data_IF_637176066626
#
_entry.id   IF_637176066626
#
_cell.length_a   1.000
_cell.length_b   1.000
_cell.length_c   1.000
_cell.angle_alpha   90.00
_cell.angle_beta   90.00
_cell.angle_gamma   90.00
#
_symmetry.space_group_name_H-M   'P 1'
#
loop_
_entity.id
_entity.type
_entity.pdbx_description
1 polymer ?
#
# COMPACT_ATOMS: atom_id res chain seq x y z
N UNK A 1 6.14 12.36 4.75
CA UNK A 1 6.46 10.51 5.44
C UNK A 1 6.18 9.99 6.60
N UNK A 2 5.77 11.27 7.64
CA UNK A 2 5.00 10.43 8.83
C UNK A 2 3.54 10.24 8.86
N UNK A 3 2.63 10.26 8.24
CA UNK A 3 1.54 9.68 7.98
C UNK A 3 2.01 8.55 7.42
N UNK A 4 2.53 7.95 6.17
CA UNK A 4 2.74 6.88 5.86
C UNK A 4 2.92 6.07 6.72
N UNK A 5 4.22 6.47 7.39
CA UNK A 5 4.63 6.03 8.80
C UNK A 5 3.88 5.35 9.64
N UNK A 6 3.21 6.64 10.20
CA UNK A 6 1.95 5.84 11.14
C UNK A 6 0.91 5.12 10.35
N UNK A 7 0.61 5.17 9.59
CA UNK A 7 -0.55 4.22 8.82
C UNK A 7 0.33 2.73 8.87
N UNK A 8 1.17 2.34 8.52
CA UNK A 8 2.55 1.39 8.47
C UNK A 8 2.68 0.76 9.79
N UNK A 9 2.96 1.49 10.86
CA UNK A 9 2.47 1.41 12.11
C UNK A 9 1.23 0.79 12.58
N UNK A 10 0.14 1.10 12.20
CA UNK A 10 -0.84 1.25 12.70
C UNK A 10 -1.42 -0.29 11.94
N UNK A 11 -0.67 -0.73 11.20
CA UNK A 11 -0.97 -1.96 10.26
C UNK A 11 -0.10 -3.13 10.90
N UNK A 12 0.74 -2.66 11.37
CA UNK A 12 1.42 -3.35 11.83
C UNK A 12 1.18 -4.16 12.98
N UNK A 13 0.40 -2.98 13.82
CA UNK A 13 -0.14 -3.45 14.89
C UNK A 13 -1.43 -4.48 14.88
N UNK A 14 -2.06 -4.24 14.23
CA UNK A 14 -3.62 -4.94 13.57
C UNK A 14 -2.74 -6.69 13.42
N UNK A 15 -2.24 -6.72 12.42
CA UNK A 15 -1.37 -7.57 12.40
C UNK A 15 -0.54 -8.80 12.60
N UNK A 16 0.19 -8.18 13.91
CA UNK A 16 0.76 -9.02 14.40
C UNK A 16 1.49 -8.41 16.12
N UNK A 17 0.79 -7.18 16.34
CA UNK A 17 0.93 -6.91 17.91
C UNK A 17 -0.72 -7.30 18.46
N UNK A 18 -1.81 -7.23 17.90
CA UNK A 18 -2.76 -7.69 18.61
C UNK A 18 -2.60 -9.13 19.14
N UNK A 19 -3.47 -9.45 19.93
CA UNK A 19 -3.64 -10.81 20.81
C UNK A 19 -4.57 -11.55 19.40
N UNK A 20 -5.48 -11.03 19.03
CA UNK A 20 -5.89 -11.60 17.70
C UNK A 20 -5.83 -11.14 16.58
N UNK A 21 -5.50 -11.57 15.52
CA UNK A 21 -4.78 -10.65 14.02
C UNK A 21 -5.77 -10.54 13.34
N UNK A 22 -5.82 -8.96 12.80
CA UNK A 22 -6.95 -8.42 12.50
C UNK A 22 -6.36 -8.07 10.92
N UNK A 23 -7.40 -7.98 10.10
CA UNK A 23 -7.35 -8.21 8.39
C UNK A 23 -8.15 -6.37 8.20
N UNK A 24 -7.89 -5.39 8.10
CA UNK A 24 -8.63 -4.43 7.91
C UNK A 24 -9.79 -4.38 6.66
N UNK A 25 -9.40 -5.20 5.67
CA UNK A 25 -9.99 -5.05 4.22
C UNK A 25 -10.26 -3.84 3.29
N UNK A 26 -9.87 -2.83 3.75
CA UNK A 26 -10.54 -1.49 3.42
C UNK A 26 -9.65 -0.10 3.70
N UNK A 27 -8.03 -0.30 3.73
CA UNK A 27 -7.22 0.91 3.66
C UNK A 27 -7.79 1.58 2.59
N UNK A 28 -7.53 3.19 2.79
CA UNK A 28 -7.66 4.01 1.36
C UNK A 28 -7.82 5.16 2.43
N UNK A 29 -7.07 6.57 1.41
CA UNK A 29 -6.84 7.56 2.26
C UNK A 29 -8.40 7.62 2.95
N UNK A 30 -9.37 7.99 2.46
CA UNK A 30 -10.96 7.96 3.39
C UNK A 30 -10.85 7.83 4.92
N UNK A 31 -10.05 6.40 4.94
CA UNK A 31 -10.15 6.12 6.43
C UNK A 31 -8.77 6.23 6.71
N UNK A 32 -8.04 6.74 6.78
CA UNK A 32 -6.81 7.39 7.10
C UNK A 32 -7.35 8.70 7.71
N UNK A 33 -7.59 8.62 9.11
CA UNK A 33 -8.06 9.98 9.68
C UNK A 33 -6.20 10.37 10.68
N UNK A 34 -6.33 12.18 10.90
CA UNK A 34 -5.17 12.73 11.27
C UNK A 34 -5.92 13.41 12.53
N UNK A 35 -4.99 13.34 13.18
CA UNK A 35 -5.92 13.89 15.00
C UNK A 35 -4.92 15.38 14.87
N UNK A 36 -4.86 16.02 16.09
CA UNK A 36 -4.55 17.52 15.96
C UNK A 36 -3.33 17.99 15.77
N UNK A 37 -2.36 16.97 16.23
CA UNK A 37 -0.88 16.89 15.76
C UNK A 37 -0.69 16.15 14.61
N UNK A 38 -1.89 16.10 13.66
CA UNK A 38 -1.12 15.37 12.08
C UNK A 38 -0.85 13.75 12.09
N UNK A 39 -1.11 12.97 13.06
CA UNK A 39 -0.56 11.74 13.65
C UNK A 39 -1.93 10.96 12.90
N UNK A 40 -1.49 9.97 12.23
CA UNK A 40 -2.20 9.09 11.58
C UNK A 40 -2.88 7.98 12.03
N UNK A 41 -4.24 7.89 11.96
CA UNK A 41 -4.88 7.23 12.56
C UNK A 41 -6.22 6.03 11.79
N UNK A 42 -6.08 4.98 11.77
CA UNK A 42 -6.81 3.93 11.07
C UNK A 42 -8.14 3.96 11.58
N UNK A 43 -9.05 4.01 10.68
CA UNK A 43 -10.52 4.17 10.92
C UNK A 43 -11.36 3.12 10.07
N UNK A 44 -12.79 3.23 10.51
CA UNK A 44 -13.36 2.31 9.55
C UNK A 44 -13.11 0.37 9.57
N UNK A 45 -13.87 -0.23 10.90
CA UNK A 45 -13.46 -1.59 10.79
C UNK A 45 -14.73 -2.11 9.97
N UNK A 46 -15.09 -1.84 9.49
CA UNK A 46 -16.78 -2.34 9.47
C UNK A 46 -16.73 -3.72 8.33
N UNK A 47 -15.36 -3.98 7.40
CA UNK A 47 -15.09 -4.89 7.02
C UNK A 47 -13.33 -5.66 7.29
N UNK A 48 -13.42 -5.63 8.43
CA UNK A 48 -12.52 -5.98 8.84
C UNK A 48 -12.97 -7.67 9.42
N UNK A 49 -11.70 -8.47 9.48
CA UNK A 49 -11.52 -10.26 9.92
C UNK A 49 -11.11 -10.01 11.22
N UNK A 50 -11.57 -10.37 11.86
CA UNK A 50 -10.20 -11.29 13.53
C UNK A 50 -10.30 -13.07 12.92
N UNK A 51 -8.96 -13.02 12.41
CA UNK A 51 -8.15 -14.38 12.31
C UNK A 51 -8.16 -15.16 13.35
N UNK A 52 -9.12 -16.36 13.40
CA UNK A 52 -8.46 -17.09 14.82
C UNK A 52 -6.92 -17.82 15.31
N UNK A 53 -6.55 -18.23 16.11
CA UNK A 53 -5.12 -18.17 16.51
C UNK A 53 -4.40 -19.29 15.84
N UNK A 54 -5.08 -20.27 15.17
CA UNK A 54 -4.71 -21.24 14.43
C UNK A 54 -4.98 -21.04 12.69
N UNK A 55 -5.39 -20.12 12.22
CA UNK A 55 -5.94 -19.50 11.19
C UNK A 55 -4.98 -17.86 10.59
N UNK A 56 -4.43 -18.11 9.38
CA UNK A 56 -3.63 -17.46 8.94
C UNK A 56 -4.11 -16.95 7.38
N UNK A 57 -5.32 -17.04 7.10
CA UNK A 57 -5.99 -16.72 6.12
C UNK A 57 -7.38 -17.02 5.87
N UNK A 58 -8.38 -16.45 5.57
CA UNK A 58 -9.55 -16.46 5.12
C UNK A 58 -10.68 -15.95 4.15
N UNK A 59 -11.87 -17.01 3.88
CA UNK A 59 -12.46 -16.75 2.74
C UNK A 59 -13.40 -15.93 2.81
N UNK A 60 -13.09 -14.59 2.25
CA UNK A 60 -14.52 -13.84 2.05
C UNK A 60 -15.07 -13.10 0.57
N UNK A 61 -16.39 -12.89 0.25
CA UNK A 61 -16.89 -12.22 -0.96
C UNK A 61 -15.97 -10.76 -1.21
N UNK A 62 -15.58 -10.55 -2.30
CA UNK A 62 -14.87 -9.55 -2.22
C UNK A 62 -15.75 -7.90 -2.06
N UNK A 63 -15.07 -7.30 -0.87
CA UNK A 63 -15.50 -6.58 -0.56
C UNK A 63 -14.19 -5.45 0.17
N UNK A 64 -14.62 -3.83 -0.22
CA UNK A 64 -12.89 -3.16 -0.30
C UNK A 64 -13.51 -1.98 -1.23
N UNK A 65 -12.86 -0.99 -1.02
CA UNK A 65 -12.90 -0.07 -2.29
C UNK A 65 -12.31 -0.26 -3.70
N UNK A 66 -13.37 -0.17 -4.61
CA UNK A 66 -12.28 0.03 -6.44
C UNK A 66 -11.24 0.66 -6.27
N UNK A 67 -10.36 0.22 -6.69
CA UNK A 67 -8.74 0.83 -7.00
C UNK A 67 -8.12 0.16 -6.15
N UNK A 68 -8.20 -0.20 -4.65
CA UNK A 68 -7.47 -0.77 -3.60
C UNK A 68 -7.54 -1.65 -3.24
N UNK A 69 -8.37 -2.97 -4.28
CA UNK A 69 -8.77 -4.06 -3.99
C UNK A 69 -7.79 -4.96 -4.60
N UNK A 70 -6.68 -5.92 -3.38
CA UNK A 70 -5.93 -6.65 -4.17
C UNK A 70 -6.13 -7.67 -5.16
N UNK A 71 -5.42 -7.99 -6.40
CA UNK A 71 -5.30 -8.67 -7.34
C UNK A 71 -6.26 -10.19 -6.81
N UNK A 72 -5.48 -10.95 -5.64
CA UNK A 72 -6.18 -11.83 -5.29
C UNK A 72 -7.29 -12.09 -4.68
N UNK A 73 -7.84 -11.06 -4.42
CA UNK A 73 -9.44 -10.94 -4.15
C UNK A 73 -10.28 -11.26 -5.86
N UNK A 74 -10.41 -10.72 -6.49
CA UNK A 74 -10.98 -11.35 -7.74
C UNK A 74 -10.78 -12.44 -8.63
N UNK A 75 -9.48 -13.03 -7.96
CA UNK A 75 -9.16 -14.72 -7.89
C UNK A 75 -9.96 -15.65 -7.26
N UNK A 76 -10.70 -15.41 -5.97
CA UNK A 76 -11.55 -15.67 -5.54
C UNK A 76 -10.70 -16.71 -4.46
N UNK A 77 -9.40 -16.33 -4.27
CA UNK A 77 -8.31 -16.81 -3.23
C UNK A 77 -8.61 -16.58 -1.54
N UNK A 78 -7.73 -17.64 -1.26
CA UNK A 78 -8.26 -16.81 0.31
C UNK A 78 -7.67 -15.60 0.59
N UNK A 79 -8.03 -14.86 1.44
CA UNK A 79 -7.17 -13.51 1.73
C UNK A 79 -6.41 -13.67 2.96
N UNK A 80 -5.21 -12.93 2.89
CA UNK A 80 -4.53 -13.04 3.92
C UNK A 80 -4.17 -11.66 4.44
N UNK A 81 -3.54 -11.41 5.81
CA UNK A 81 -2.81 -9.13 5.65
C UNK A 81 -2.32 -9.34 4.61
N UNK A 82 -1.47 -9.30 3.65
CA UNK A 82 -1.20 -9.00 2.66
C UNK A 82 -1.90 -8.61 1.70
N UNK A 83 -3.49 -8.44 1.65
CA UNK A 83 -4.28 -7.44 1.06
C UNK A 83 -4.26 -6.24 1.87
N UNK A 84 -3.79 -5.88 2.69
CA UNK A 84 -4.03 -4.37 3.59
C UNK A 84 -2.26 -3.80 3.28
N UNK A 85 -1.36 -4.85 2.80
CA UNK A 85 -0.20 -4.11 2.36
C UNK A 85 -0.51 -4.03 0.82
N UNK A 86 -1.24 -4.21 0.53
CA UNK A 86 -1.29 -4.27 -1.09
C UNK A 86 -2.11 -2.54 -0.73
N UNK A 87 -3.08 -2.66 -0.31
CA UNK A 87 -3.89 -1.43 0.16
C UNK A 87 -3.32 -0.02 0.53
N UNK A 88 -1.97 -0.25 1.47
CA UNK A 88 -1.08 0.46 1.96
C UNK A 88 -0.37 0.78 0.79
N UNK A 89 0.30 -0.34 -0.39
CA UNK A 89 1.32 -0.09 -1.31
C UNK A 89 0.47 1.25 -2.41
N UNK A 90 -0.71 1.12 -2.45
CA UNK A 90 -1.51 1.78 -3.50
C UNK A 90 -1.61 3.47 -2.65
N UNK A 91 -1.39 3.57 -1.27
CA UNK A 91 -1.97 5.06 -0.48
C UNK A 91 -0.73 5.67 -0.45
N UNK A 92 0.50 4.62 -0.48
CA UNK A 92 2.17 5.17 -0.10
C UNK A 92 2.34 6.07 -1.66
N UNK A 93 1.64 5.54 -2.63
CA UNK A 93 2.27 5.82 -4.27
C UNK A 93 1.11 7.19 -4.44
N UNK A 94 -0.01 7.27 -4.13
CA UNK A 94 -0.72 8.48 -4.13
C UNK A 94 -0.16 9.51 -2.82
N UNK A 95 0.21 9.09 -2.17
CA UNK A 95 0.73 10.00 -1.19
C UNK A 95 2.63 10.42 -1.77
N UNK A 96 3.33 10.18 -2.31
CA UNK A 96 4.17 10.02 -3.45
C UNK A 96 3.91 10.77 -4.11
N UNK A 97 2.55 10.75 -5.31
CA UNK A 97 2.63 11.43 -6.60
C UNK A 97 2.09 12.62 -6.04
N UNK A 98 1.11 12.84 -5.05
CA UNK A 98 0.15 14.42 -4.51
C UNK A 98 -1.33 14.09 -5.65
N UNK A 99 -0.89 12.93 -6.39
CA UNK A 99 -2.35 13.07 -7.20
C UNK A 99 -3.43 12.45 -6.23
N UNK A 100 -4.39 12.99 -6.32
CA UNK A 100 -5.92 11.95 -5.98
C UNK A 100 -6.10 10.81 -6.50
N UNK A 101 -6.22 10.01 -6.93
CA UNK A 101 -6.97 8.79 -8.03
C UNK A 101 -8.42 9.94 -7.93
N UNK A 102 -8.20 10.68 -8.85
CA UNK A 102 -9.25 11.69 -9.36
C UNK A 102 -10.54 11.46 -9.09
N UNK A 103 -11.38 12.04 -8.20
CA UNK A 103 -12.91 11.91 -8.02
C UNK A 103 -13.33 11.85 -9.39
N UNK A 104 -14.02 10.88 -9.65
CA UNK A 104 -15.70 10.60 -10.28
C UNK A 104 -15.57 8.85 -11.37
N UNK A 105 -16.27 7.94 -10.79
CA UNK A 105 -16.55 7.17 -11.83
C UNK A 105 -15.86 5.89 -11.88
N UNK A 106 -14.37 5.89 -12.17
CA UNK A 106 -13.43 4.77 -12.89
C UNK A 106 -12.53 4.65 -11.59
N UNK A 107 -12.53 4.75 -10.69
CA UNK A 107 -11.24 4.38 -9.72
C UNK A 107 -10.24 3.24 -10.16
N UNK A 108 -10.53 1.78 -10.53
CA UNK A 108 -9.88 1.11 -10.95
C UNK A 108 -8.67 1.61 -11.99
N UNK A 109 -9.54 1.93 -12.73
CA UNK A 109 -8.31 2.35 -14.15
C UNK A 109 -7.26 3.02 -14.08
N UNK A 110 -7.71 4.69 -13.04
CA UNK A 110 -7.30 5.67 -12.86
C UNK A 110 -6.02 4.68 -11.56
N UNK A 111 -6.29 4.47 -10.82
CA UNK A 111 -5.80 3.51 -10.05
C UNK A 111 -4.19 2.56 -10.53
N UNK A 112 -4.74 1.83 -11.55
CA UNK A 112 -4.09 1.39 -12.34
C UNK A 112 -3.37 1.42 -13.26
N UNK A 113 -3.95 2.57 -14.19
CA UNK A 113 -2.78 3.71 -14.41
C UNK A 113 -1.50 4.75 -13.67
N UNK A 114 -2.11 5.06 -12.77
CA UNK A 114 -1.30 5.24 -11.63
C UNK A 114 0.07 4.24 -11.26
N UNK A 115 -0.33 3.26 -11.11
CA UNK A 115 0.86 1.66 -10.59
C UNK A 115 2.34 1.64 -11.77
N UNK A 116 1.04 1.66 -12.91
CA UNK A 116 1.79 1.02 -14.14
C UNK A 116 2.46 2.53 -14.40
N UNK A 117 2.40 3.76 -14.53
CA UNK A 117 3.22 5.10 -14.94
C UNK A 117 4.73 4.91 -14.24
N UNK A 118 3.85 4.92 -12.61
CA UNK A 118 5.00 5.17 -11.41
C UNK A 118 5.84 3.95 -11.85
N UNK A 119 5.49 2.55 -11.75
CA UNK A 119 6.77 1.31 -12.20
C UNK A 119 7.58 1.78 -13.33
N UNK A 120 7.07 2.59 -14.98
CA UNK A 120 7.74 2.81 -15.89
C UNK A 120 8.78 4.38 -15.89
N UNK A 121 7.85 5.21 -15.00
CA UNK A 121 8.86 6.07 -14.45
C UNK A 121 10.29 5.70 -13.84
N UNK A 122 9.71 4.83 -12.86
CA UNK A 122 11.20 4.22 -11.79
C UNK A 122 11.75 3.59 -12.72
N UNK A 123 11.55 2.31 -13.99
CA UNK A 123 12.43 1.81 -15.16
C UNK A 123 13.34 3.12 -15.66
N UNK A 124 12.80 3.87 -16.09
CA UNK A 124 13.33 5.00 -16.70
C UNK A 124 14.41 5.69 -15.83
N UNK A 125 13.98 5.47 -15.00
CA UNK A 125 15.02 6.59 -13.75
C UNK A 125 14.27 7.59 -13.94
N UNK A 126 13.44 8.24 -13.81
CA UNK A 126 12.27 9.34 -14.26
C UNK A 126 11.84 9.79 -13.06
N UNK A 127 12.00 9.37 -11.74
CA UNK A 127 11.49 9.42 -10.43
C UNK A 127 11.16 10.88 -10.37
N UNK A 128 11.66 12.15 -10.72
CA UNK A 128 11.45 13.38 -10.45
C UNK A 128 9.98 13.70 -11.57
N UNK A 129 9.62 12.81 -11.94
CA UNK A 129 8.20 13.38 -13.17
C UNK A 129 7.18 12.37 -12.46
N UNK A 130 7.34 11.80 -10.81
CA UNK A 130 6.23 11.35 -9.85
C UNK A 130 6.08 12.60 -8.77
N UNK A 131 7.45 13.12 -8.55
CA UNK A 131 7.04 14.34 -7.47
C UNK A 131 5.95 15.63 -8.26
N UNK A 132 4.96 15.81 -7.37
CA UNK A 132 4.22 17.16 -7.73
C UNK A 132 5.11 18.11 -7.72
N UNK A 133 5.02 19.45 -8.47
CA UNK A 133 5.90 20.43 -8.43
C UNK A 133 5.79 21.77 -7.20
N UNK A 134 4.56 20.83 -6.56
CA UNK A 134 4.07 22.00 -4.98
C UNK A 134 4.88 21.18 -4.01
N UNK A 135 5.77 20.41 -4.22
CA UNK A 135 6.62 19.30 -2.88
C UNK A 135 8.21 19.92 -3.35
N UNK A 136 8.56 20.76 -2.41
CA UNK A 136 9.59 21.62 -2.11
C UNK A 136 10.91 20.12 -1.91
N UNK A 137 11.96 20.20 -2.90
CA UNK A 137 12.48 19.17 -2.78
C UNK A 137 13.32 18.71 -1.55
N UNK A 138 13.17 19.37 -0.47
CA UNK A 138 13.31 19.95 0.62
C UNK A 138 13.53 18.60 1.68
N UNK A 139 14.26 17.88 1.90
CA UNK A 139 14.02 17.39 3.44
C UNK A 139 13.55 15.70 3.83
N UNK A 140 13.69 15.34 2.72
CA UNK A 140 13.41 13.57 3.11
C UNK A 140 14.62 12.43 3.50
N UNK A 141 14.47 12.13 4.70
CA UNK A 141 15.63 11.59 5.25
C UNK A 141 15.73 10.07 4.64
N UNK A 142 14.95 9.49 4.48
CA UNK A 142 14.99 8.51 3.02
C UNK A 142 14.29 8.90 1.41
N UNK A 143 15.56 8.38 0.87
CA UNK A 143 15.50 8.56 -0.18
C UNK A 143 14.16 8.23 -0.99
N UNK A 144 13.27 9.42 -2.18
CA UNK A 144 12.60 9.09 -2.73
C UNK A 144 12.31 7.45 -3.69
N UNK A 145 13.29 7.72 -4.20
CA UNK A 145 13.79 6.02 -5.03
C UNK A 145 13.38 5.02 -3.75
N UNK A 146 13.98 4.87 -2.90
CA UNK A 146 13.36 4.04 -1.79
C UNK A 146 12.07 3.72 -1.23
N UNK A 147 11.34 5.00 -1.21
CA UNK A 147 9.78 4.82 -0.86
C UNK A 147 9.84 4.17 -1.60
N UNK A 148 9.82 4.63 -2.96
CA UNK A 148 9.00 4.41 -4.42
C UNK A 148 9.02 2.31 -4.46
N UNK A 149 10.43 2.09 -4.22
CA UNK A 149 10.77 0.86 -4.47
C UNK A 149 9.76 -0.27 -2.76
N UNK A 150 9.85 0.48 -1.36
CA UNK A 150 8.68 0.32 -0.78
C UNK A 150 7.42 0.07 -1.32
N UNK A 151 6.79 0.83 -2.25
CA UNK A 151 5.52 1.25 -2.43
C UNK A 151 5.30 -0.33 -3.35
N UNK A 152 6.32 -0.11 -4.63
CA UNK A 152 6.18 -1.20 -5.60
C UNK A 152 6.51 -2.53 -4.97
N UNK A 153 7.01 -2.81 -4.03
CA UNK A 153 7.07 -4.60 -2.97
C UNK A 153 5.85 -4.48 -2.56
N UNK A 154 4.97 -3.55 -1.77
CA UNK A 154 3.81 -3.57 -1.59
C UNK A 154 2.64 -3.56 -2.37
N UNK A 155 2.48 -3.10 -3.63
CA UNK A 155 1.83 -3.66 -4.92
C UNK A 155 2.03 -5.05 -5.67
N UNK A 156 2.83 -6.22 -5.28
CA UNK A 156 2.93 -6.90 -5.83
C UNK A 156 1.65 -7.76 -6.57
N UNK A 157 1.61 -8.05 -7.60
CA UNK A 157 0.45 -8.88 -8.20
C UNK A 157 0.64 -10.51 -7.20
N UNK A 158 1.45 -10.99 -7.11
CA UNK A 158 1.41 -12.09 -5.98
C UNK A 158 1.94 -11.95 -4.45
N UNK A 159 0.83 -11.64 -3.95
CA UNK A 159 0.77 -11.34 -2.48
C UNK A 159 2.20 -12.32 -1.46
N UNK A 160 2.86 -13.50 -2.39
CA UNK A 160 3.67 -13.72 -1.51
C UNK A 160 4.94 -13.57 -1.48
N UNK A 161 5.48 -12.28 -2.60
CA UNK A 161 6.13 -11.23 -2.69
C UNK A 161 6.04 -10.37 -1.69
N UNK A 162 5.28 -9.81 -1.29
CA UNK A 162 4.78 -8.64 -0.80
C UNK A 162 5.14 -8.84 0.71
N UNK A 163 6.00 -7.82 1.49
CA UNK A 163 6.77 -7.87 2.49
C UNK A 163 5.92 -8.07 3.45
N UNK A 164 6.09 -7.97 4.65
CA UNK A 164 5.00 -8.12 5.66
C UNK A 164 5.36 -6.61 6.04
N UNK A 165 4.40 -5.89 7.16
CA UNK A 165 4.38 -4.46 7.69
C UNK A 165 5.17 -4.16 8.70
N UNK A 166 5.77 -5.37 9.36
CA UNK A 166 6.68 -5.13 10.45
C UNK A 166 7.62 -4.72 9.14
N UNK A 167 8.02 -5.47 8.21
CA UNK A 167 9.12 -5.35 6.90
C UNK A 167 9.36 -4.05 6.11
N UNK A 168 8.47 -3.48 5.88
CA UNK A 168 7.54 -2.14 5.16
C UNK A 168 8.24 -1.56 6.46
N UNK A 169 8.04 -0.97 7.70
CA UNK A 169 7.85 -0.73 9.07
C UNK A 169 9.47 -0.12 9.05
N UNK A 170 10.19 -1.45 9.35
CA UNK A 170 11.89 -1.36 9.61
C UNK A 170 12.40 -0.66 8.03
N UNK A 171 11.91 -0.93 7.00
CA UNK A 171 12.42 -0.24 6.01
C UNK A 171 12.22 1.49 5.28
N UNK A 172 11.04 1.82 6.07
CA UNK A 172 11.04 3.09 6.31
C UNK A 172 11.49 3.79 7.34
N UNK A 173 12.11 2.90 8.87
CA UNK A 173 12.76 3.68 9.51
C UNK A 173 14.49 3.61 9.01
N UNK A 174 14.66 3.08 7.93
CA UNK A 174 16.36 2.64 7.22
C UNK A 174 16.95 1.71 7.91
N UNK A 175 16.24 0.69 8.87
CA UNK A 175 17.09 0.07 9.40
C UNK A 175 17.01 -0.91 8.70
N UNK A 176 16.56 -1.46 7.68
CA UNK A 176 17.11 -2.57 6.51
C UNK A 176 17.12 -1.87 5.13
N UNK A 177 18.23 -2.95 4.40
CA UNK A 177 17.99 -2.12 2.76
C UNK A 177 16.72 -2.73 2.24
N UNK A 178 16.74 -1.72 1.39
CA UNK A 178 15.30 -1.62 0.18
C UNK A 178 16.38 -2.18 -0.80
N UNK A 179 16.02 -3.44 -0.91
CA UNK A 179 16.18 -4.49 -2.60
C UNK A 179 15.38 -3.53 -3.64
N UNK A 180 15.94 -3.84 -4.92
CA UNK A 180 15.19 -3.50 -6.36
C UNK A 180 13.95 -4.56 -6.22
N UNK A 181 12.45 -3.89 -6.44
CA UNK A 181 11.60 -4.37 -6.35
C UNK A 181 11.52 -5.44 -7.84
N UNK A 182 10.88 -6.27 -8.13
CA UNK A 182 10.50 -7.00 -9.16
C UNK A 182 9.19 -6.30 -10.04
N UNK A 183 8.67 -6.81 -10.87
CA UNK A 183 7.88 -5.86 -11.78
C UNK A 183 6.30 -6.31 -11.12
N UNK A 184 5.97 -5.44 -10.94
CA UNK A 184 4.44 -5.45 -10.00
C UNK A 184 3.47 -6.32 -10.51
N UNK A 185 3.54 -6.19 -12.42
CA UNK A 185 2.08 -6.88 -12.68
C UNK A 185 3.02 -7.43 -14.13
N UNK A 186 3.93 -8.76 -14.04
CA UNK A 186 4.48 -9.34 -14.67
C UNK A 186 3.80 -9.58 -16.13
N UNK A 187 2.28 -10.04 -15.99
CA UNK A 187 1.54 -10.60 -16.58
C UNK A 187 0.43 -9.56 -17.55
N UNK A 188 0.56 -8.66 -17.50
CA UNK A 188 0.15 -7.32 -18.19
C UNK A 188 0.47 -7.08 -19.21
N UNK A 189 1.73 -7.52 -19.36
CA UNK A 189 2.64 -7.41 -20.64
C UNK A 189 2.07 -8.31 -21.72
N UNK A 190 0.70 -7.93 -22.33
CA UNK A 190 0.62 -8.32 -23.49
C UNK A 190 -0.46 -7.72 -24.45
N UNK A 191 0.05 -6.75 -25.23
CA UNK A 191 -0.18 -6.44 -26.58
C UNK A 191 1.18 -5.46 -26.96
#
# INVERSE_FOLDING_TARGET
MEIAYGVAKGLLYLHEECTTQIIHCDIKPQNILLDDNYNARISDFGLAKLLMTNQSKTHTAIRGTKGYVAPEWFRNMAITTKVDVYCFGVVLLEIICCRRSVDMDNDYEETAILMDWVYDCYREGLLEAILDHKVDALDYEMKLEETVMIALWCIQEDPSLRPTMRKVVQMLEGVVEVHVPPCPSPYNKSA
#
